data_IF_634817331537
#
_entry.id   IF_634817331537
#
_cell.length_a   1.000
_cell.length_b   1.000
_cell.length_c   1.000
_cell.angle_alpha   90.00
_cell.angle_beta   90.00
_cell.angle_gamma   90.00
#
_symmetry.space_group_name_H-M   'P 1'
#
loop_
_entity.id
_entity.type
_entity.pdbx_description
1 polymer ?
#
# COMPACT_ATOMS: atom_id res chain seq x y z
N UNK A 1 -20.60 5.15 18.88
CA UNK A 1 -19.67 4.01 18.25
C UNK A 1 -18.54 4.63 17.49
N UNK A 2 -17.15 4.68 18.01
CA UNK A 2 -16.27 5.62 17.57
C UNK A 2 -15.99 5.42 16.51
N UNK A 3 -15.54 5.73 15.07
CA UNK A 3 -15.30 4.57 13.80
C UNK A 3 -13.65 5.57 13.69
N UNK A 4 -12.91 4.34 13.70
CA UNK A 4 -11.55 4.68 13.51
C UNK A 4 -11.09 4.29 11.91
N UNK A 5 -10.25 4.72 11.17
CA UNK A 5 -9.60 3.82 10.22
C UNK A 5 -8.68 2.73 10.82
N UNK A 6 -8.63 1.64 9.76
CA UNK A 6 -8.03 0.61 10.09
C UNK A 6 -6.54 0.90 10.39
N UNK A 7 -5.86 0.16 11.02
CA UNK A 7 -4.76 0.77 11.99
C UNK A 7 -3.52 -0.13 10.99
N UNK A 8 -2.41 1.04 10.55
CA UNK A 8 -1.08 0.62 10.05
C UNK A 8 -0.59 -0.54 10.71
N UNK A 9 -0.45 -1.71 9.55
CA UNK A 9 0.89 -2.99 9.93
C UNK A 9 1.67 -2.41 10.95
N UNK A 10 2.55 -1.47 10.70
CA UNK A 10 3.77 -0.87 11.19
C UNK A 10 3.14 -0.50 12.81
N UNK A 11 2.07 0.21 12.90
CA UNK A 11 2.06 1.32 13.63
C UNK A 11 1.07 0.04 15.38
N UNK A 12 0.53 -1.14 14.84
CA UNK A 12 -0.43 -1.72 15.14
C UNK A 12 0.78 -2.98 15.88
N UNK A 13 1.45 -2.93 15.18
CA UNK A 13 2.91 -4.11 15.25
C UNK A 13 3.70 -3.52 16.31
N UNK A 14 4.23 -2.25 16.21
CA UNK A 14 5.31 -1.49 17.25
C UNK A 14 4.10 -1.24 18.28
N UNK A 15 2.68 -0.83 18.77
CA UNK A 15 1.92 -1.11 19.99
C UNK A 15 1.81 -2.42 20.33
N UNK A 16 1.66 -3.29 19.89
CA UNK A 16 1.50 -4.77 20.60
C UNK A 16 2.94 -5.04 21.20
N UNK A 17 4.14 -5.01 20.56
CA UNK A 17 5.09 -5.19 20.77
C UNK A 17 5.93 -4.75 22.21
N UNK A 18 5.45 -2.73 21.80
CA UNK A 18 5.54 -2.30 23.37
C UNK A 18 4.88 -2.64 24.66
N UNK A 19 3.49 -2.76 23.98
CA UNK A 19 2.50 -3.77 25.65
C UNK A 19 3.36 -4.41 26.05
N UNK A 20 3.36 -5.30 25.03
CA UNK A 20 4.18 -6.41 25.61
C UNK A 20 5.24 -6.51 26.38
N UNK A 21 6.48 -5.69 26.02
CA UNK A 21 7.71 -5.45 26.44
C UNK A 21 7.23 -4.46 28.22
N UNK A 22 6.35 -4.01 28.26
CA UNK A 22 6.00 -3.44 29.38
C UNK A 22 5.14 -4.45 30.37
N UNK A 23 4.27 -5.30 29.69
CA UNK A 23 3.51 -6.16 30.28
C UNK A 23 4.93 -6.81 31.31
N UNK A 24 5.66 -7.53 30.58
CA UNK A 24 6.86 -8.14 30.97
C UNK A 24 7.51 -7.60 32.19
N UNK A 25 7.67 -6.27 31.56
CA UNK A 25 8.33 -5.43 33.30
C UNK A 25 7.34 -5.59 34.09
N UNK A 26 6.18 -6.03 34.12
CA UNK A 26 5.11 -5.99 35.52
C UNK A 26 4.67 -4.53 35.47
N UNK A 27 4.22 -4.09 34.47
CA UNK A 27 3.24 -2.76 34.27
C UNK A 27 1.72 -3.66 34.08
N UNK A 28 0.75 -2.69 34.62
CA UNK A 28 -0.81 -3.18 34.55
C UNK A 28 -0.85 -2.85 32.97
N UNK A 29 -2.06 -3.55 32.06
CA UNK A 29 -2.17 -3.07 31.24
C UNK A 29 -2.84 -1.82 30.92
N UNK A 30 -3.71 -1.57 31.79
CA UNK A 30 -4.40 -0.34 31.69
C UNK A 30 -3.00 0.69 31.47
N UNK A 31 -2.26 0.86 32.38
CA UNK A 31 -1.02 1.49 32.55
C UNK A 31 0.08 2.10 31.61
N UNK A 32 0.45 0.59 30.98
CA UNK A 32 1.02 0.55 29.47
C UNK A 32 0.25 1.24 28.27
N UNK A 33 -1.00 0.99 28.16
CA UNK A 33 -1.89 1.75 26.92
C UNK A 33 -1.41 2.89 27.46
N UNK A 34 -1.59 3.61 28.63
CA UNK A 34 -1.87 5.07 28.71
C UNK A 34 -0.03 5.70 29.04
N UNK A 35 0.56 4.92 29.18
CA UNK A 35 2.02 5.46 28.48
C UNK A 35 2.25 6.04 27.11
N UNK A 36 1.83 4.56 26.49
CA UNK A 36 1.55 4.53 24.75
C UNK A 36 0.94 5.58 24.19
N UNK A 37 0.09 5.92 25.10
CA UNK A 37 -1.01 7.27 24.25
C UNK A 37 -0.01 8.51 24.17
N UNK A 38 1.10 9.03 25.34
CA UNK A 38 1.47 9.84 25.29
C UNK A 38 2.58 9.78 24.22
N UNK A 39 3.24 8.90 23.98
CA UNK A 39 4.34 8.55 23.62
C UNK A 39 3.73 8.43 21.60
N UNK A 40 2.54 8.28 21.44
CA UNK A 40 2.09 7.77 20.04
C UNK A 40 0.98 8.66 20.42
N UNK A 41 0.94 10.54 20.24
CA UNK A 41 -0.14 11.28 20.11
C UNK A 41 -0.82 11.23 18.88
N UNK A 42 -0.81 10.20 17.49
CA UNK A 42 -1.32 10.46 16.60
C UNK A 42 -2.48 9.04 16.73
N UNK A 43 -2.20 8.31 17.45
CA UNK A 43 -3.04 7.36 17.49
C UNK A 43 -4.00 6.92 19.32
N UNK A 44 -3.46 8.44 20.14
CA UNK A 44 -4.05 8.34 21.20
C UNK A 44 -5.43 8.34 21.32
N UNK A 45 -6.22 9.02 20.72
CA UNK A 45 -7.94 9.18 20.74
C UNK A 45 -8.39 6.96 20.53
N UNK A 46 -7.87 6.56 19.70
CA UNK A 46 -7.44 5.07 19.81
C UNK A 46 -7.22 4.10 21.18
N UNK A 47 -6.19 4.64 21.25
CA UNK A 47 -5.53 3.89 22.68
C UNK A 47 -6.41 4.26 24.08
N UNK A 48 -7.36 5.78 24.16
CA UNK A 48 -8.19 6.13 25.30
C UNK A 48 -9.54 5.57 24.95
N UNK A 49 -9.89 5.28 23.58
CA UNK A 49 -10.99 4.18 23.90
C UNK A 49 -10.70 2.94 24.15
N UNK A 50 -9.66 2.47 23.85
CA UNK A 50 -9.21 0.41 24.19
C UNK A 50 -9.33 1.24 25.83
N UNK A 51 -8.68 1.94 26.32
CA UNK A 51 -8.71 2.01 27.89
C UNK A 51 -10.45 2.28 28.48
N UNK A 52 -10.67 2.69 27.65
CA UNK A 52 -12.29 2.96 27.93
C UNK A 52 -13.39 1.86 28.10
N UNK A 53 -12.74 1.00 27.22
CA UNK A 53 -13.09 -0.19 26.81
C UNK A 53 -13.38 -1.31 27.71
N UNK A 54 -11.84 -1.07 28.47
CA UNK A 54 -11.02 -2.07 29.18
C UNK A 54 -11.77 -2.07 30.81
N UNK A 55 -11.78 -0.98 30.88
CA UNK A 55 -12.45 -0.08 32.20
C UNK A 55 -13.78 -0.33 32.30
N UNK A 56 -15.10 -0.32 31.29
CA UNK A 56 -15.57 -1.25 31.24
C UNK A 56 -16.19 -2.80 31.05
N UNK A 57 -15.08 -3.10 31.27
CA UNK A 57 -14.94 -4.56 31.57
C UNK A 57 -14.81 -5.44 30.49
N UNK A 58 -14.57 -4.90 29.35
CA UNK A 58 -14.46 -6.25 28.00
C UNK A 58 -13.04 -6.41 28.04
N UNK A 59 -13.19 -7.61 27.12
CA UNK A 59 -11.80 -7.87 27.25
C UNK A 59 -10.66 -7.15 25.62
N UNK A 60 -9.61 -7.59 26.46
CA UNK A 60 -8.61 -6.96 25.53
C UNK A 60 -8.62 -6.57 23.80
N UNK A 61 -9.04 -8.24 23.68
CA UNK A 61 -9.19 -8.80 22.17
C UNK A 61 -10.00 -8.15 21.51
N UNK A 62 -11.42 -7.74 22.15
CA UNK A 62 -12.47 -7.01 21.89
C UNK A 62 -12.38 -5.77 21.20
N UNK A 63 -11.34 -5.00 22.75
CA UNK A 63 -11.42 -3.46 22.44
C UNK A 63 -10.23 -3.50 21.27
N UNK A 64 -9.50 -4.26 21.01
CA UNK A 64 -8.97 -4.01 19.92
C UNK A 64 -9.50 -3.90 18.46
N UNK A 65 -10.31 -5.09 18.41
CA UNK A 65 -11.14 -5.15 17.45
C UNK A 65 -12.18 -4.06 17.20
N UNK A 66 -12.76 -3.62 17.91
CA UNK A 66 -13.59 -2.00 18.24
C UNK A 66 -12.39 -0.88 17.54
N UNK A 67 -11.61 -1.35 18.05
CA UNK A 67 -10.25 0.06 17.53
C UNK A 67 -9.75 -0.47 15.81
N UNK A 68 -10.25 -1.34 15.56
CA UNK A 68 -9.90 -1.37 14.17
C UNK A 68 -8.50 -1.84 13.91
N UNK A 69 -8.07 -2.94 14.93
CA UNK A 69 -7.16 -3.86 14.62
C UNK A 69 -7.96 -5.19 13.92
N UNK A 70 -6.68 -5.72 13.00
CA UNK A 70 -6.89 -6.96 12.20
C UNK A 70 -7.88 -8.27 12.69
N UNK A 71 -8.69 -8.53 12.32
CA UNK A 71 -9.45 -9.90 12.95
C UNK A 71 -8.67 -10.82 13.76
N UNK A 72 -7.71 -11.10 12.58
CA UNK A 72 -6.68 -12.35 13.10
C UNK A 72 -5.93 -12.21 13.86
N UNK A 73 -5.80 -11.14 14.53
CA UNK A 73 -4.75 -11.21 15.21
C UNK A 73 -5.40 -10.52 16.56
N UNK A 74 -6.65 -9.84 16.73
CA UNK A 74 -8.03 -10.16 17.89
C UNK A 74 -7.89 -11.81 18.12
N UNK A 75 -8.17 -12.77 17.27
CA UNK A 75 -8.59 -14.07 17.40
C UNK A 75 -7.20 -14.66 18.42
N UNK A 76 -6.25 -14.50 17.65
CA UNK A 76 -4.89 -15.17 18.53
C UNK A 76 -4.76 -14.44 19.88
N UNK A 77 -4.72 -13.30 20.06
CA UNK A 77 -4.65 -12.33 21.52
C UNK A 77 -5.96 -13.09 22.62
N UNK A 78 -7.18 -13.05 21.69
CA UNK A 78 -8.32 -13.96 22.49
C UNK A 78 -8.36 -15.20 23.25
N UNK A 79 -7.13 -16.29 22.16
CA UNK A 79 -7.14 -17.49 22.85
C UNK A 79 -6.21 -17.35 23.90
N UNK A 80 -5.05 -16.57 23.53
CA UNK A 80 -3.92 -16.85 24.18
C UNK A 80 -4.07 -16.41 25.56
N UNK A 81 -4.97 -15.31 25.97
CA UNK A 81 -5.39 -14.92 27.39
C UNK A 81 -6.32 -15.91 28.39
N UNK A 82 -7.01 -17.28 27.79
CA UNK A 82 -6.84 -17.83 28.34
C UNK A 82 -6.49 -19.04 28.70
N UNK A 83 -4.34 -19.20 28.19
CA UNK A 83 -3.81 -20.04 28.27
C UNK A 83 -2.63 -19.73 28.07
N UNK A 84 -2.69 -18.46 29.17
CA UNK A 84 -1.13 -17.84 29.99
C UNK A 84 -0.31 -17.58 29.24
N UNK A 85 -0.43 -17.55 27.83
CA UNK A 85 0.85 -17.19 26.75
C UNK A 85 0.34 -16.05 26.27
N UNK A 86 -1.12 -14.80 27.01
CA UNK A 86 -0.84 -13.67 26.20
C UNK A 86 0.12 -12.76 26.15
N UNK A 87 1.05 -12.84 27.03
CA UNK A 87 2.22 -11.73 26.67
C UNK A 87 3.12 -11.99 25.09
N UNK A 88 3.45 -13.23 24.88
CA UNK A 88 4.32 -14.08 24.39
C UNK A 88 3.40 -14.00 22.75
N UNK A 89 2.38 -13.94 22.78
CA UNK A 89 1.28 -13.78 21.72
C UNK A 89 1.59 -12.55 21.39
N UNK A 90 0.87 -11.66 22.36
CA UNK A 90 1.45 -10.09 21.63
C UNK A 90 2.23 -9.94 21.27
N UNK A 91 3.88 -10.23 21.41
CA UNK A 91 4.94 -9.65 21.28
C UNK A 91 5.23 -10.75 19.61
N UNK A 92 4.79 -12.19 19.44
CA UNK A 92 4.92 -12.28 18.45
C UNK A 92 3.60 -11.95 16.97
N UNK A 93 2.39 -11.60 17.36
CA UNK A 93 1.56 -10.83 16.88
C UNK A 93 2.05 -9.55 16.13
N UNK A 94 2.32 -9.01 17.08
CA UNK A 94 3.05 -7.72 16.86
C UNK A 94 4.86 -7.95 15.78
N UNK A 95 5.45 -8.78 15.74
CA UNK A 95 5.96 -8.75 15.38
C UNK A 95 5.84 -9.43 13.68
N UNK A 96 4.64 -10.29 14.02
CA UNK A 96 3.88 -10.65 12.61
C UNK A 96 3.80 -9.14 11.69
N UNK A 97 2.96 -8.16 12.46
CA UNK A 97 3.02 -7.20 11.46
C UNK A 97 3.50 -6.67 11.23
N UNK A 98 4.60 -6.44 12.04
CA UNK A 98 6.05 -5.78 11.30
C UNK A 98 6.50 -6.24 10.00
N UNK A 99 6.74 -8.03 10.18
CA UNK A 99 7.35 -8.49 9.24
C UNK A 99 6.13 -7.93 7.79
N UNK A 100 4.73 -7.96 7.95
CA UNK A 100 4.03 -7.57 6.94
C UNK A 100 3.71 -6.21 6.45
N UNK A 101 4.33 -4.86 7.54
CA UNK A 101 4.79 -3.97 6.99
C UNK A 101 6.14 -3.53 6.27
N UNK A 102 6.78 -4.23 6.54
CA UNK A 102 8.48 -4.15 5.72
C UNK A 102 7.78 -4.98 4.57
N UNK A 103 7.18 -6.24 4.25
CA UNK A 103 6.99 -6.78 2.93
C UNK A 103 6.08 -5.87 2.06
N UNK A 104 5.22 -5.45 2.68
CA UNK A 104 4.55 -4.37 1.81
C UNK A 104 5.38 -3.14 1.63
N UNK A 105 6.46 -2.97 1.80
CA UNK A 105 7.12 -1.77 1.73
C UNK A 105 8.52 -2.36 0.66
N UNK A 106 8.65 -3.62 1.07
CA UNK A 106 9.60 -4.06 -0.07
C UNK A 106 9.00 -4.50 -1.81
N UNK A 107 7.50 -4.62 -1.41
CA UNK A 107 6.79 -4.83 -3.10
C UNK A 107 6.52 -2.93 -3.69
N UNK A 108 6.52 -2.32 -2.59
CA UNK A 108 6.62 -0.84 -3.14
C UNK A 108 7.70 -0.22 -3.60
N UNK A 109 8.70 -0.70 -3.17
CA UNK A 109 10.03 -0.68 -3.70
C UNK A 109 10.38 -1.30 -5.08
N UNK A 110 10.11 -2.38 -5.06
CA UNK A 110 10.53 -3.13 -6.26
C UNK A 110 9.82 -2.63 -7.01
N UNK A 111 8.36 -2.36 -7.47
CA UNK A 111 7.46 -1.75 -8.16
C UNK A 111 7.98 -0.21 -8.76
N UNK A 112 9.01 -0.06 -7.95
CA UNK A 112 9.12 1.99 -7.92
C UNK A 112 10.09 1.96 -9.28
N UNK A 113 10.90 0.95 -9.60
CA UNK A 113 11.82 0.68 -10.49
C UNK A 113 11.22 0.71 -11.83
N UNK A 114 9.94 -0.08 -11.88
CA UNK A 114 9.68 -0.22 -13.46
C UNK A 114 8.34 0.91 -13.84
N UNK A 115 7.89 1.51 -12.62
CA UNK A 115 7.45 2.16 -13.57
C UNK A 115 8.17 3.48 -13.76
N UNK A 116 9.03 3.77 -13.02
CA UNK A 116 10.01 4.91 -13.60
C UNK A 116 10.73 4.68 -14.86
N UNK A 117 10.63 3.64 -14.99
CA UNK A 117 11.40 2.94 -16.54
C UNK A 117 10.18 2.91 -17.55
N UNK A 118 9.12 3.08 -17.19
CA UNK A 118 7.91 2.53 -17.89
C UNK A 118 7.32 4.99 -18.38
N UNK A 119 7.35 5.37 -17.51
CA UNK A 119 7.33 6.88 -17.75
C UNK A 119 8.63 7.29 -18.25
N UNK A 120 10.04 7.02 -18.31
CA UNK A 120 10.56 7.82 -19.04
C UNK A 120 10.87 7.34 -20.41
N UNK A 121 10.20 6.38 -20.88
CA UNK A 121 10.23 5.43 -22.55
C UNK A 121 8.84 5.95 -22.93
N UNK A 122 7.90 6.15 -21.80
CA UNK A 122 6.55 6.47 -22.62
C UNK A 122 7.30 8.26 -22.73
N UNK A 123 7.59 9.22 -22.45
CA UNK A 123 8.33 10.51 -22.56
C UNK A 123 9.48 10.45 -23.77
N UNK A 124 10.04 9.55 -24.04
CA UNK A 124 11.06 9.18 -25.80
C UNK A 124 9.88 9.16 -26.63
N UNK A 125 8.86 8.01 -26.52
CA UNK A 125 8.22 8.14 -27.56
C UNK A 125 7.16 9.17 -27.53
N UNK A 126 6.52 9.86 -26.62
CA UNK A 126 5.79 11.02 -27.19
C UNK A 126 6.93 12.35 -27.65
N UNK A 127 8.23 12.47 -27.58
CA UNK A 127 8.62 13.15 -28.03
C UNK A 127 9.59 12.99 -29.23
N UNK A 128 9.78 12.02 -29.53
CA UNK A 128 10.06 10.75 -30.44
C UNK A 128 8.32 11.36 -32.23
N UNK A 129 7.57 10.96 -31.02
CA UNK A 129 6.20 11.70 -32.17
C UNK A 129 5.84 12.98 -32.24
N UNK A 130 6.48 14.05 -31.32
CA UNK A 130 5.91 15.31 -31.62
C UNK A 130 7.63 16.15 -32.07
N UNK A 131 8.42 15.36 -32.38
CA UNK A 131 9.78 16.34 -32.52
C UNK A 131 10.50 15.45 -34.16
N UNK A 132 10.31 14.52 -33.98
CA UNK A 132 10.77 13.44 -34.79
C UNK A 132 10.15 12.81 -36.22
N UNK A 133 8.79 12.62 -36.01
CA UNK A 133 7.50 12.35 -37.32
C UNK A 133 7.52 13.55 -38.39
N UNK A 134 7.14 14.85 -37.16
CA UNK A 134 6.62 15.81 -38.27
C UNK A 134 7.41 16.43 -39.19
N UNK A 135 9.18 15.89 -39.12
CA UNK A 135 9.86 16.16 -39.62
C UNK A 135 10.73 15.10 -40.82
N UNK A 136 10.02 13.69 -40.55
CA UNK A 136 9.73 13.06 -41.69
C UNK A 136 8.81 13.43 -42.66
N UNK A 137 7.86 13.48 -41.93
CA UNK A 137 6.44 13.72 -43.10
C UNK A 137 7.07 15.23 -43.88
N UNK A 138 7.79 16.06 -43.44
CA UNK A 138 8.46 16.97 -44.65
C UNK A 138 9.31 16.58 -45.58
N UNK A 139 10.40 15.78 -44.99
CA UNK A 139 11.12 15.06 -46.19
C UNK A 139 10.39 14.09 -46.70
N UNK A 140 9.42 13.27 -46.60
CA UNK A 140 8.83 12.07 -47.32
C UNK A 140 8.06 13.52 -48.08
N UNK A 141 7.46 14.39 -48.14
CA UNK A 141 6.44 15.05 -49.11
C UNK A 141 6.98 15.97 -49.54
N UNK A 142 8.63 15.86 -49.92
CA UNK A 142 9.19 16.30 -50.99
C UNK A 142 10.21 15.05 -52.25
N UNK A 143 9.64 14.54 -51.18
CA UNK A 143 10.44 13.26 -52.26
C UNK A 143 8.94 12.18 -52.99
N UNK A 144 7.41 12.64 -52.95
CA UNK A 144 6.80 11.35 -53.28
C UNK A 144 5.57 12.13 -53.86
N UNK A 145 6.25 12.49 -55.59
CA UNK A 145 4.89 12.71 -56.11
C UNK A 145 4.35 11.14 -57.02
N UNK A 146 4.53 10.52 -56.91
CA UNK A 146 3.66 9.35 -57.05
C UNK A 146 3.85 7.74 -56.66
N UNK A 147 2.37 7.29 -56.70
CA UNK A 147 1.39 6.39 -56.23
C UNK A 147 0.94 6.56 -54.68
N UNK A 148 -0.43 6.00 -54.75
CA UNK A 148 -1.51 6.41 -54.11
C UNK A 148 -1.84 5.72 -53.05
N UNK A 149 -0.80 3.97 -52.95
CA UNK A 149 -1.55 2.98 -51.66
C UNK A 149 -0.61 2.46 -50.72
N UNK A 150 0.49 2.02 -51.68
CA UNK A 150 1.63 1.84 -50.28
C UNK A 150 2.24 3.15 -48.80
N UNK A 151 1.46 4.18 -49.95
CA UNK A 151 1.64 5.49 -49.27
C UNK A 151 1.13 5.42 -48.04
N UNK A 152 -0.12 5.21 -48.16
CA UNK A 152 -1.45 5.95 -47.32
C UNK A 152 -1.30 4.72 -46.18
N UNK A 153 -0.67 3.54 -46.52
CA UNK A 153 -0.64 2.06 -45.69
C UNK A 153 0.16 2.43 -44.50
N UNK A 154 1.48 2.55 -44.84
CA UNK A 154 3.08 3.45 -44.62
C UNK A 154 2.45 5.11 -43.74
N UNK A 155 1.60 5.15 -43.89
CA UNK A 155 1.37 6.89 -43.41
C UNK A 155 0.05 6.79 -41.89
N UNK A 156 -0.41 5.43 -42.39
CA UNK A 156 -1.49 5.21 -41.22
C UNK A 156 -0.91 4.48 -40.32
N UNK A 157 0.56 3.19 -40.18
CA UNK A 157 0.87 2.74 -39.32
C UNK A 157 1.90 3.93 -38.97
N UNK A 158 3.15 4.51 -39.26
CA UNK A 158 3.69 5.32 -38.62
C UNK A 158 3.24 6.67 -37.71
N UNK A 159 1.86 7.33 -38.07
CA UNK A 159 1.20 7.76 -36.86
C UNK A 159 -0.01 7.25 -35.73
N UNK A 160 -0.36 6.03 -36.43
CA UNK A 160 -1.26 5.24 -35.39
C UNK A 160 -0.57 4.84 -33.99
N UNK A 161 0.58 3.87 -34.80
CA UNK A 161 1.26 2.67 -34.42
C UNK A 161 1.96 3.18 -33.08
N UNK A 162 2.70 4.36 -33.32
CA UNK A 162 3.24 4.98 -31.35
C UNK A 162 2.71 5.67 -31.02
N UNK A 163 1.04 5.66 -31.39
CA UNK A 163 0.25 6.33 -30.41
C UNK A 163 -0.38 5.07 -29.76
N UNK A 164 -0.84 4.29 -30.57
CA UNK A 164 -0.78 2.86 -29.65
C UNK A 164 0.37 2.59 -28.48
N UNK A 165 1.08 2.22 -29.52
CA UNK A 165 2.39 2.09 -27.81
C UNK A 165 2.20 2.81 -26.65
N UNK A 166 2.32 3.98 -26.92
CA UNK A 166 2.39 4.85 -26.10
C UNK A 166 0.44 4.89 -25.11
N UNK A 167 -0.37 4.79 -25.70
CA UNK A 167 -2.05 4.30 -24.75
C UNK A 167 -1.65 2.88 -23.99
N UNK A 168 -0.80 1.76 -24.86
CA UNK A 168 -0.78 0.45 -23.74
C UNK A 168 0.10 0.98 -22.99
N UNK A 169 1.08 1.13 -22.90
CA UNK A 169 2.23 1.88 -21.92
C UNK A 169 1.57 2.73 -20.85
N UNK A 170 0.77 3.38 -20.86
CA UNK A 170 -0.10 4.38 -20.34
C UNK A 170 -0.91 3.91 -19.65
N UNK A 171 -1.86 2.52 -20.02
CA UNK A 171 -2.65 1.63 -19.76
C UNK A 171 -1.88 0.70 -18.83
N UNK A 172 -0.66 0.02 -19.45
CA UNK A 172 -0.54 -0.46 -18.35
C UNK A 172 0.44 -0.42 -17.06
N UNK A 173 1.07 1.04 -17.04
CA UNK A 173 1.22 2.21 -16.12
C UNK A 173 0.07 2.37 -15.01
N UNK A 174 -1.40 2.41 -15.55
CA UNK A 174 -2.43 2.53 -14.61
C UNK A 174 -2.99 1.41 -14.43
N UNK A 175 -3.01 0.22 -15.40
CA UNK A 175 -2.96 -1.49 -14.23
C UNK A 175 -2.04 -1.73 -12.88
N UNK A 176 -0.66 -0.97 -13.60
CA UNK A 176 -0.06 -1.84 -12.21
C UNK A 176 0.15 -0.92 -10.96
N UNK A 177 -0.29 0.62 -11.26
CA UNK A 177 -0.82 1.18 -10.28
C UNK A 177 -1.84 0.77 -10.15
N UNK A 178 -3.10 0.53 -10.40
CA UNK A 178 -4.07 -0.25 -10.14
C UNK A 178 -4.43 -1.45 -8.52
N UNK A 179 -3.67 -2.11 -9.85
CA UNK A 179 -3.19 -3.51 -9.23
C UNK A 179 -1.92 -3.41 -7.35
N UNK A 180 -1.70 -2.30 -7.64
CA UNK A 180 -0.68 -2.28 -6.55
C UNK A 180 -1.66 -1.88 -5.17
N UNK A 181 -2.74 -0.73 -5.93
CA UNK A 181 -3.68 0.31 -4.67
C UNK A 181 -4.83 -1.37 -4.50
N UNK A 182 -5.13 -2.30 -5.84
CA UNK A 182 -6.37 -3.58 -5.28
C UNK A 182 -5.78 -4.46 -4.13
N UNK A 183 -4.10 -4.63 -4.49
CA UNK A 183 -3.62 -5.36 -3.55
C UNK A 183 -3.39 -4.63 -1.99
N UNK A 184 -3.09 -3.54 -2.00
CA UNK A 184 -3.76 -2.91 -0.67
C UNK A 184 -4.66 -2.80 -0.32
N UNK A 185 -5.97 -3.25 -0.93
CA UNK A 185 -7.43 -3.77 -0.57
C UNK A 185 -7.68 -4.96 -0.41
N UNK A 186 -7.01 -5.74 -1.27
CA UNK A 186 -7.46 -7.25 -1.27
C UNK A 186 -6.62 -7.71 0.47
N UNK A 187 -5.93 -7.07 1.14
CA UNK A 187 -5.58 -7.69 2.08
C UNK A 187 -6.42 -7.04 3.57
N UNK A 188 -7.79 -5.98 3.27
CA UNK A 188 -8.43 -5.58 3.89
C UNK A 188 -9.76 -5.78 4.03
N UNK A 189 -9.96 -7.32 3.61
CA UNK A 189 -10.66 -8.21 4.29
C UNK A 189 -10.41 -8.83 5.06
#
# INVERSE_FOLDING_TARGET
>A
MAIFRKISWKTGGDFLIRIAKLLEQGLPLETAISFLSITLPKERARFQYIIAELRAGKEFAVSLKNASFPDFICAQIFYSNRHGYFITTLRETGEHMLRKADELKKLRKTFQYPVILCVTLSTVFILLRLFLLPKFDLLFNQLQKQDTATTSLLYFLLEKLPLLIGVIMFISALLITFFIFFNKNEKVI
#
